data_IF_551591108345
#
_entry.id   IF_551591108345
#
_cell.length_a   1.000
_cell.length_b   1.000
_cell.length_c   1.000
_cell.angle_alpha   90.00
_cell.angle_beta   90.00
_cell.angle_gamma   90.00
#
_symmetry.space_group_name_H-M   'P 1'
#
loop_
_entity.id
_entity.type
_entity.pdbx_description
1 polymer ?
#
# COMPACT_ATOMS: atom_id res chain seq x y z
N UNK A 1 7.41 -33.85 -9.08
CA UNK A 1 7.59 -32.57 -8.73
C UNK A 1 9.12 -31.68 -8.36
N UNK A 2 10.43 -32.50 -8.55
CA UNK A 2 11.33 -31.92 -8.37
C UNK A 2 12.33 -31.01 -9.53
N UNK A 3 11.42 -31.26 -11.03
CA UNK A 3 11.73 -30.98 -11.95
C UNK A 3 11.21 -29.85 -12.94
N UNK A 4 9.93 -29.22 -11.98
CA UNK A 4 9.41 -27.77 -12.56
C UNK A 4 10.02 -26.43 -12.02
N UNK A 5 10.63 -26.38 -10.92
CA UNK A 5 11.48 -25.36 -10.48
C UNK A 5 12.82 -25.56 -11.22
N UNK A 6 13.61 -26.28 -11.61
CA UNK A 6 14.49 -25.76 -13.09
C UNK A 6 14.53 -25.29 -14.05
N UNK A 7 12.75 -25.28 -14.58
CA UNK A 7 12.96 -25.24 -15.77
C UNK A 7 12.28 -23.59 -15.75
N UNK A 8 12.00 -22.82 -14.49
CA UNK A 8 11.50 -21.57 -14.35
C UNK A 8 12.66 -20.78 -13.83
N UNK A 9 14.16 -20.87 -13.84
CA UNK A 9 14.98 -20.72 -13.77
C UNK A 9 15.94 -20.50 -14.66
N UNK A 10 15.52 -21.34 -15.87
CA UNK A 10 16.12 -21.11 -17.12
C UNK A 10 15.51 -20.18 -18.10
N UNK A 11 14.24 -19.47 -17.98
CA UNK A 11 13.54 -18.31 -18.37
C UNK A 11 14.43 -17.02 -18.02
N UNK A 12 15.10 -16.67 -16.91
CA UNK A 12 15.35 -15.86 -16.48
C UNK A 12 17.22 -15.23 -17.26
N UNK A 13 17.69 -16.55 -17.43
CA UNK A 13 19.13 -15.63 -18.22
C UNK A 13 18.74 -15.47 -19.61
N UNK A 14 17.61 -15.68 -20.66
CA UNK A 14 17.69 -15.42 -21.66
C UNK A 14 17.79 -14.08 -22.32
N UNK A 15 17.43 -13.32 -21.10
CA UNK A 15 17.37 -11.43 -21.38
C UNK A 15 19.07 -10.87 -22.20
N UNK A 16 19.18 -11.38 -23.22
CA UNK A 16 20.72 -10.59 -23.40
C UNK A 16 20.05 -9.20 -24.33
N UNK A 17 20.63 -8.20 -23.22
CA UNK A 17 20.58 -6.55 -23.27
C UNK A 17 20.97 -6.39 -24.52
N UNK A 18 20.46 -6.09 -25.49
CA UNK A 18 21.45 -5.47 -26.71
C UNK A 18 21.08 -4.02 -26.55
N UNK A 19 22.27 -3.62 -25.75
CA UNK A 19 22.26 -1.79 -25.87
C UNK A 19 22.26 -1.50 -27.46
N UNK A 20 21.01 -1.07 -27.56
CA UNK A 20 21.15 -0.16 -28.71
C UNK A 20 21.98 1.62 -28.53
N UNK A 21 22.75 1.82 -29.20
CA UNK A 21 23.15 2.92 -29.34
C UNK A 21 22.31 4.14 -29.99
N UNK A 22 21.58 4.73 -29.45
CA UNK A 22 20.68 5.93 -30.06
C UNK A 22 21.40 6.49 -31.37
N UNK A 23 21.54 6.88 -31.96
CA UNK A 23 21.97 7.90 -32.84
C UNK A 23 21.10 9.40 -32.39
N UNK A 24 21.81 10.34 -32.08
CA UNK A 24 21.52 11.07 -31.04
C UNK A 24 20.99 12.49 -32.53
N UNK A 25 19.65 12.62 -32.80
CA UNK A 25 18.83 13.11 -33.43
C UNK A 25 17.66 13.57 -32.51
N UNK A 26 18.31 14.11 -30.91
CA UNK A 26 16.95 14.24 -30.39
C UNK A 26 16.02 15.23 -30.69
N UNK A 27 14.97 15.12 -31.79
CA UNK A 27 13.87 16.04 -31.96
C UNK A 27 13.18 15.83 -30.31
N UNK A 28 12.96 17.01 -30.08
CA UNK A 28 12.27 17.36 -28.53
C UNK A 28 11.10 17.28 -28.66
N UNK A 29 10.31 16.09 -28.07
CA UNK A 29 8.93 15.56 -28.32
C UNK A 29 7.86 16.56 -26.89
N UNK A 30 7.93 17.72 -27.48
CA UNK A 30 6.60 18.47 -27.20
C UNK A 30 5.40 18.22 -26.75
N UNK A 31 5.30 16.79 -27.04
CA UNK A 31 4.40 15.66 -26.39
C UNK A 31 4.49 14.74 -25.39
N UNK A 32 5.29 14.91 -24.84
CA UNK A 32 5.83 14.25 -23.57
C UNK A 32 4.95 13.94 -22.74
N UNK A 33 4.67 12.06 -22.08
CA UNK A 33 4.05 12.19 -21.05
C UNK A 33 4.73 11.48 -20.22
N UNK A 34 4.27 11.35 -18.37
CA UNK A 34 5.13 10.91 -17.81
C UNK A 34 4.25 9.77 -16.81
N UNK A 35 3.95 8.72 -17.47
CA UNK A 35 3.71 7.15 -17.60
C UNK A 35 4.90 7.27 -16.36
N UNK A 36 4.61 6.18 -15.52
CA UNK A 36 5.31 6.19 -14.42
C UNK A 36 5.19 5.56 -13.63
N UNK A 37 6.47 4.40 -13.25
CA UNK A 37 5.85 2.94 -12.37
C UNK A 37 6.35 3.50 -11.37
N UNK A 38 6.11 3.09 -10.39
CA UNK A 38 6.20 3.47 -8.94
C UNK A 38 6.54 2.19 -7.91
N UNK A 39 7.39 2.72 -6.93
CA UNK A 39 7.84 1.85 -5.64
C UNK A 39 7.13 2.95 -4.63
N UNK A 40 6.58 1.87 -3.45
CA UNK A 40 6.73 2.82 -1.90
C UNK A 40 6.75 2.21 -0.71
N UNK A 41 7.49 2.52 0.51
CA UNK A 41 7.32 2.03 1.56
C UNK A 41 6.81 3.24 2.54
N UNK A 42 6.31 2.48 3.70
CA UNK A 42 5.21 3.13 4.51
C UNK A 42 5.25 2.89 5.83
N UNK A 43 5.52 3.45 7.09
CA UNK A 43 5.11 3.39 8.17
C UNK A 43 3.68 3.35 8.17
N UNK A 44 2.96 2.73 8.62
CA UNK A 44 1.33 2.29 8.87
C UNK A 44 0.78 2.80 10.61
N UNK A 45 -0.36 3.42 10.81
CA UNK A 45 -0.55 3.91 11.78
C UNK A 45 -2.19 4.01 11.16
N UNK A 46 -2.42 3.31 12.74
CA UNK A 46 -3.84 2.83 13.01
C UNK A 46 -4.88 4.38 13.88
N UNK A 47 -5.39 5.19 13.14
CA UNK A 47 -6.36 6.12 13.53
C UNK A 47 -7.65 5.24 14.09
N UNK A 48 -8.51 6.08 14.72
CA UNK A 48 -9.78 5.67 15.08
C UNK A 48 -9.59 4.29 16.53
N UNK A 49 -8.59 4.39 17.18
CA UNK A 49 -8.65 3.29 17.71
C UNK A 49 -9.83 3.10 19.00
N UNK A 50 -10.13 1.66 19.23
CA UNK A 50 -10.97 1.42 20.32
C UNK A 50 -10.16 1.87 21.75
N UNK A 51 -10.95 2.01 22.78
CA UNK A 51 -10.02 2.13 24.22
C UNK A 51 -8.70 0.85 24.64
N UNK A 52 -7.95 0.64 24.54
CA UNK A 52 -6.70 0.22 25.18
C UNK A 52 -6.31 -0.33 23.76
N UNK A 53 -7.00 -0.04 22.81
CA UNK A 53 -5.94 -0.61 21.14
C UNK A 53 -4.77 0.22 21.14
N UNK A 54 -3.68 -0.07 21.23
CA UNK A 54 -2.39 0.75 21.03
C UNK A 54 -1.70 -0.53 19.77
N UNK A 55 -0.64 0.48 19.00
CA UNK A 55 0.44 -0.10 18.36
C UNK A 55 1.87 -0.34 18.72
N UNK A 56 2.33 -1.44 18.64
CA UNK A 56 3.75 -1.61 19.17
C UNK A 56 4.20 -2.49 17.95
N UNK A 57 5.81 -2.03 18.19
CA UNK A 57 6.46 -2.69 17.29
C UNK A 57 6.04 -1.50 15.40
N UNK A 58 6.60 -2.76 14.82
CA UNK A 58 7.35 -1.85 13.69
C UNK A 58 5.70 -1.90 12.22
N UNK A 59 4.79 -1.64 12.29
CA UNK A 59 3.97 -1.57 11.28
C UNK A 59 4.28 -1.36 10.23
N UNK A 60 3.96 -2.12 8.60
CA UNK A 60 4.95 -1.72 7.47
C UNK A 60 4.14 -1.43 6.25
N UNK A 61 4.26 -0.86 5.08
CA UNK A 61 3.71 -1.06 4.15
C UNK A 61 4.54 -1.15 2.87
N UNK A 62 3.80 -2.07 1.79
CA UNK A 62 4.92 -1.81 0.75
C UNK A 62 4.00 -1.75 -0.56
N UNK A 63 3.90 -0.65 -1.24
CA UNK A 63 2.94 -0.64 -2.60
C UNK A 63 3.98 -0.65 -4.14
N UNK A 64 3.42 -1.01 -4.65
CA UNK A 64 4.07 -0.58 -5.97
C UNK A 64 2.71 -0.73 -7.22
N UNK A 65 3.14 -0.34 -8.63
CA UNK A 65 1.93 0.06 -9.43
C UNK A 65 3.14 0.76 -11.08
N UNK A 66 2.04 1.20 -11.64
CA UNK A 66 1.89 2.41 -12.90
C UNK A 66 1.19 3.22 -13.20
N UNK A 67 1.37 4.35 -13.39
CA UNK A 67 0.19 5.13 -13.44
C UNK A 67 0.18 5.91 -15.10
N UNK A 68 -0.79 5.79 -15.30
CA UNK A 68 -0.56 6.77 -17.12
C UNK A 68 -0.79 8.00 -16.90
N UNK A 69 -0.20 8.76 -17.29
CA UNK A 69 -0.24 10.52 -17.37
C UNK A 69 -0.95 10.85 -18.41
N UNK A 70 -1.81 11.93 -17.99
CA UNK A 70 -2.87 12.21 -19.37
C UNK A 70 -3.10 13.79 -19.08
N UNK A 71 -1.78 14.51 -19.88
CA UNK A 71 -1.83 15.61 -19.45
C UNK A 71 -3.16 16.58 -20.33
N UNK A 72 -3.64 17.84 -19.32
CA UNK A 72 -4.79 18.60 -19.44
C UNK A 72 -4.50 20.39 -19.75
N UNK A 73 -3.33 20.27 -19.80
CA UNK A 73 -2.56 21.80 -20.44
C UNK A 73 -1.54 21.84 -21.49
N UNK A 74 -1.60 22.94 -22.55
CA UNK A 74 -0.70 22.87 -23.81
C UNK A 74 1.11 22.89 -22.92
N UNK A 75 1.16 23.27 -21.74
CA UNK A 75 2.57 22.99 -21.03
C UNK A 75 2.99 21.60 -20.55
N UNK A 76 1.84 20.83 -20.42
CA UNK A 76 1.84 19.30 -19.64
C UNK A 76 2.73 19.41 -18.48
N UNK A 77 2.29 20.34 -18.12
CA UNK A 77 2.70 19.95 -16.25
C UNK A 77 1.64 20.37 -15.34
N UNK A 78 0.42 20.17 -15.79
CA UNK A 78 -0.57 19.54 -15.23
C UNK A 78 -1.45 18.45 -15.70
N UNK A 79 -1.71 17.41 -15.32
CA UNK A 79 -2.17 16.01 -15.76
C UNK A 79 -3.20 15.38 -14.85
N UNK A 80 -4.25 14.56 -14.84
CA UNK A 80 -4.94 13.60 -14.39
C UNK A 80 -3.74 12.33 -14.57
N UNK A 81 -3.86 11.28 -13.63
CA UNK A 81 -3.25 10.43 -13.20
C UNK A 81 -4.47 8.64 -13.13
N UNK A 82 -4.59 8.02 -14.21
CA UNK A 82 -5.03 6.62 -13.63
C UNK A 82 -4.12 5.32 -13.69
N UNK A 83 -4.08 4.74 -12.80
CA UNK A 83 -3.27 3.67 -12.47
C UNK A 83 -4.24 2.71 -12.04
N UNK A 84 -2.73 1.11 -12.15
CA UNK A 84 -3.53 0.08 -11.55
C UNK A 84 -2.11 -0.27 -10.54
N UNK A 85 -2.11 -0.56 -9.25
CA UNK A 85 -0.54 -1.19 -8.03
C UNK A 85 -1.46 -2.47 -7.35
N UNK A 86 -0.60 -2.57 -6.57
CA UNK A 86 -0.26 -3.46 -5.59
C UNK A 86 0.13 -2.87 -4.33
N UNK A 87 -0.41 -3.39 -2.89
CA UNK A 87 -0.37 -2.86 -1.93
C UNK A 87 -0.56 -4.27 -0.88
N UNK A 88 0.78 -4.17 0.12
CA UNK A 88 0.81 -5.33 1.31
C UNK A 88 0.71 -3.95 2.52
N UNK A 89 0.30 -4.55 3.70
CA UNK A 89 0.29 -3.66 4.59
C UNK A 89 0.00 -4.63 5.90
N UNK A 90 0.77 -3.95 6.92
CA UNK A 90 1.09 -4.72 8.25
C UNK A 90 1.16 -4.54 9.17
N UNK A 91 0.25 -4.15 10.04
CA UNK A 91 -0.30 -3.49 11.49
C UNK A 91 0.32 -4.45 12.73
N UNK A 92 1.25 -3.80 13.46
CA UNK A 92 1.54 -4.75 14.43
C UNK A 92 0.83 -4.07 15.58
N UNK A 93 0.27 -4.05 16.81
CA UNK A 93 -0.91 -4.35 17.84
C UNK A 93 -1.06 -4.87 18.57
N UNK A 94 -2.51 -4.51 19.69
CA UNK A 94 -2.45 -5.19 20.89
C UNK A 94 -4.09 -5.63 20.69
N UNK A 95 -4.64 -6.26 20.01
CA UNK A 95 -6.21 -6.69 19.56
C UNK A 95 -5.44 -7.93 19.20
N UNK A 96 -6.49 -8.82 19.56
CA UNK A 96 -6.19 -10.10 19.26
C UNK A 96 -7.77 -10.83 18.72
N UNK A 97 -7.46 -11.31 17.37
CA UNK A 97 -8.30 -11.72 16.87
C UNK A 97 -8.37 -13.46 16.63
N UNK A 98 -9.38 -13.77 17.57
CA UNK A 98 -9.65 -15.11 17.31
C UNK A 98 -10.77 -16.18 16.59
N UNK A 99 -10.84 -17.41 16.45
CA UNK A 99 -12.67 -17.74 16.22
C UNK A 99 -13.42 -17.96 17.65
N UNK A 100 -14.72 -17.40 17.03
CA UNK A 100 -15.67 -17.69 18.12
C UNK A 100 -15.81 -19.01 18.18
N UNK A 101 -16.46 -19.47 19.95
CA UNK A 101 -17.22 -21.42 19.52
C UNK A 101 -18.29 -21.06 18.72
N UNK A 102 -19.01 -19.90 18.31
CA UNK A 102 -20.65 -19.96 18.16
C UNK A 102 -20.45 -19.26 16.47
N UNK A 103 -19.02 -19.19 15.95
CA UNK A 103 -18.80 -18.94 14.63
C UNK A 103 -18.48 -17.76 14.35
N UNK A 104 -18.17 -16.96 13.34
CA UNK A 104 -17.61 -15.97 13.25
C UNK A 104 -16.08 -15.51 14.29
N UNK A 105 -15.86 -13.86 14.50
CA UNK A 105 -14.52 -13.87 15.17
C UNK A 105 -14.50 -12.94 16.92
N UNK A 106 -14.04 -12.95 17.32
CA UNK A 106 -13.56 -12.58 18.91
C UNK A 106 -12.60 -12.07 18.67
N UNK A 107 -13.16 -10.74 19.29
CA UNK A 107 -11.77 -9.66 19.53
C UNK A 107 -11.52 -9.43 20.87
N UNK A 108 -10.43 -9.34 20.91
CA UNK A 108 -9.87 -8.98 22.56
C UNK A 108 -8.36 -7.90 22.74
N UNK A 109 -8.42 -6.34 23.26
CA UNK A 109 -7.95 -6.08 23.45
C UNK A 109 -6.74 -6.79 24.68
N UNK A 110 -5.18 -7.15 24.17
CA UNK A 110 -4.72 -7.36 25.68
C UNK A 110 -3.36 -6.28 25.82
N UNK A 111 -3.45 -6.32 26.92
CA UNK A 111 -2.32 -5.63 28.19
C UNK A 111 -0.80 -6.38 27.91
N UNK A 112 0.07 -6.25 27.04
CA UNK A 112 1.32 -6.75 27.01
C UNK A 112 2.08 -6.57 28.11
N UNK A 113 1.55 -5.51 29.02
CA UNK A 113 2.56 -6.16 30.81
C UNK A 113 1.69 -7.31 31.10
N UNK A 114 0.50 -7.78 31.57
CA UNK A 114 -0.23 -9.10 31.55
C UNK A 114 -0.24 -9.91 30.95
N UNK A 115 -0.56 -9.78 29.68
CA UNK A 115 -0.46 -10.96 28.86
C UNK A 115 0.64 -10.83 27.96
N UNK A 116 1.87 -11.20 28.25
CA UNK A 116 3.58 -10.80 27.29
C UNK A 116 3.14 -11.88 26.02
N UNK A 117 3.09 -11.26 25.03
CA UNK A 117 3.09 -11.39 23.48
C UNK A 117 4.66 -11.54 22.54
N UNK A 118 4.84 -12.34 21.70
CA UNK A 118 5.91 -12.28 20.97
C UNK A 118 5.49 -11.41 19.46
N UNK A 119 3.97 -11.62 19.49
CA UNK A 119 3.91 -11.21 18.05
C UNK A 119 2.15 -11.24 18.06
N UNK A 120 1.96 -9.72 17.44
CA UNK A 120 0.47 -9.58 17.16
C UNK A 120 0.37 -8.83 16.44
N UNK A 121 0.06 -9.20 15.01
CA UNK A 121 -0.22 -8.27 14.04
C UNK A 121 -1.35 -9.20 12.96
N UNK A 122 -1.91 -8.01 11.88
CA UNK A 122 -2.44 -8.14 10.73
C UNK A 122 -2.00 -7.96 9.38
N UNK A 123 -2.42 -8.41 8.24
CA UNK A 123 -1.54 -7.84 7.22
C UNK A 123 -3.16 -7.55 6.12
N UNK A 124 -2.76 -7.02 5.02
CA UNK A 124 -4.07 -7.08 4.34
C UNK A 124 -2.86 -7.04 2.93
N UNK A 125 -3.89 -7.40 1.85
CA UNK A 125 -3.19 -7.58 0.27
C UNK A 125 -4.04 -7.00 -0.44
N UNK A 126 -3.83 -6.11 -1.16
CA UNK A 126 -4.09 -4.61 -1.97
C UNK A 126 -4.51 -5.07 -3.39
N UNK A 127 -5.69 -4.90 -4.03
CA UNK A 127 -5.27 -4.30 -5.60
C UNK A 127 -5.69 -2.89 -5.55
N UNK A 128 -4.75 -1.70 -5.98
CA UNK A 128 -5.07 -0.47 -6.15
C UNK A 128 -5.28 0.03 -7.36
N UNK A 129 -6.12 0.86 -7.61
CA UNK A 129 -6.82 1.84 -8.47
C UNK A 129 -6.71 3.31 -8.36
N UNK A 130 -5.11 4.04 -7.76
CA UNK A 130 -4.96 5.35 -8.35
C UNK A 130 -5.30 6.51 -9.20
N UNK A 131 -6.24 7.03 -8.86
CA UNK A 131 -6.77 8.37 -9.43
C UNK A 131 -6.58 9.76 -8.70
N UNK A 132 -5.22 10.34 -9.70
CA UNK A 132 -4.37 11.19 -9.20
C UNK A 132 -4.46 13.09 -9.98
N UNK A 133 -4.73 13.63 -9.37
CA UNK A 133 -4.50 14.84 -9.77
C UNK A 133 -2.70 15.23 -9.80
N UNK A 134 -1.96 15.73 -11.04
CA UNK A 134 -0.79 15.64 -11.13
C UNK A 134 -0.10 16.90 -11.54
N UNK A 135 0.68 17.58 -10.78
CA UNK A 135 1.24 19.38 -10.89
C UNK A 135 2.49 18.86 -10.82
N UNK A 136 3.09 19.00 -12.01
CA UNK A 136 4.92 19.04 -11.51
C UNK A 136 5.40 20.42 -12.22
N UNK A 137 7.10 20.93 -12.12
CA UNK A 137 7.40 21.63 -12.83
C UNK A 137 8.31 21.30 -13.98
N UNK A 138 8.10 20.32 -14.37
CA UNK A 138 8.75 19.88 -15.76
C UNK A 138 8.40 20.41 -17.38
N UNK A 139 9.66 19.95 -18.12
CA UNK A 139 9.60 20.90 -19.36
C UNK A 139 9.73 19.68 -20.49
N UNK A 140 9.84 19.39 -21.47
CA UNK A 140 10.39 18.40 -22.73
C UNK A 140 11.61 18.18 -22.65
N UNK A 141 12.93 18.77 -21.87
CA UNK A 141 13.89 18.42 -21.92
C UNK A 141 14.19 18.50 -20.41
N UNK A 142 13.59 18.64 -19.31
CA UNK A 142 13.99 18.51 -17.82
C UNK A 142 13.30 17.21 -17.29
N UNK A 143 13.81 16.50 -17.20
CA UNK A 143 13.39 15.03 -16.23
C UNK A 143 13.68 14.98 -14.89
N UNK A 144 14.34 15.87 -14.15
CA UNK A 144 14.63 16.11 -12.44
C UNK A 144 13.48 17.53 -12.27
N UNK A 145 12.53 17.29 -11.47
CA UNK A 145 11.85 18.24 -11.94
C UNK A 145 10.76 18.28 -10.04
N UNK A 146 10.31 19.34 -9.54
CA UNK A 146 9.09 19.32 -8.50
C UNK A 146 7.64 19.02 -8.78
N UNK A 147 7.39 17.88 -7.75
CA UNK A 147 5.71 17.05 -8.18
C UNK A 147 5.83 17.04 -6.62
N UNK A 148 3.74 17.81 -6.95
CA UNK A 148 2.90 17.20 -5.99
C UNK A 148 1.61 16.10 -6.99
N UNK A 149 1.56 15.48 -6.32
CA UNK A 149 0.26 14.41 -7.07
C UNK A 149 -0.83 14.36 -5.53
N UNK A 150 -2.17 14.25 -5.98
CA UNK A 150 -2.31 13.97 -5.05
C UNK A 150 -4.19 13.39 -5.39
N UNK A 151 -4.76 12.54 -4.78
CA UNK A 151 -6.05 12.15 -5.44
C UNK A 151 -6.78 11.27 -4.50
N UNK A 152 -7.69 10.32 -5.03
CA UNK A 152 -8.05 8.62 -4.49
C UNK A 152 -7.64 7.83 -4.49
N UNK A 153 -7.84 6.97 -4.36
CA UNK A 153 -6.47 5.90 -4.34
C UNK A 153 -8.16 4.77 -3.63
N UNK A 154 -8.51 3.46 -4.61
CA UNK A 154 -9.52 2.47 -4.61
C UNK A 154 -8.78 1.72 -3.75
N UNK A 155 -9.04 0.86 -3.47
CA UNK A 155 -8.77 -0.49 -2.98
C UNK A 155 -9.71 -1.56 -2.76
N UNK A 156 -9.20 -2.63 -3.07
CA UNK A 156 -9.96 -4.31 -3.38
C UNK A 156 -9.06 -5.10 -2.41
N UNK A 157 -9.39 -5.13 -1.50
CA UNK A 157 -8.52 -6.44 -0.36
C UNK A 157 -8.94 -7.71 -0.69
N UNK A 158 -8.02 -8.55 -1.72
CA UNK A 158 -8.18 -9.66 -1.82
C UNK A 158 -7.85 -11.06 -1.16
N UNK A 159 -7.26 -10.17 -0.14
CA UNK A 159 -6.69 -11.19 1.32
C UNK A 159 -6.35 -10.91 2.27
N UNK A 160 -6.52 -11.21 3.14
CA UNK A 160 -6.30 -10.66 4.69
C UNK A 160 -5.82 -11.88 5.48
N UNK A 161 -4.96 -11.63 6.58
CA UNK A 161 -4.60 -12.50 7.70
C UNK A 161 -4.05 -11.77 9.04
N UNK A 162 -4.60 -12.13 10.06
CA UNK A 162 -3.64 -12.08 11.50
C UNK A 162 -3.09 -13.11 11.89
N UNK A 163 -2.57 -12.93 12.82
CA UNK A 163 -1.09 -13.92 13.88
C UNK A 163 -0.76 -13.08 14.88
N UNK A 164 -1.38 -14.02 16.03
CA UNK A 164 -1.12 -14.08 17.33
C UNK A 164 -0.37 -14.93 17.73
N UNK A 165 0.95 -14.48 18.55
CA UNK A 165 1.97 -15.56 19.19
C UNK A 165 2.36 -15.19 20.58
N UNK A 166 2.07 -15.74 21.97
CA UNK A 166 2.45 -15.81 23.04
C UNK A 166 3.49 -17.05 23.52
N UNK A 167 3.52 -17.37 24.69
CA UNK A 167 3.98 -18.95 25.22
C UNK A 167 3.47 -19.84 25.17
N UNK A 168 2.54 -19.46 25.51
CA UNK A 168 0.83 -20.64 25.31
C UNK A 168 0.42 -20.93 24.46
N UNK A 169 0.43 -19.72 23.23
CA UNK A 169 -0.77 -20.27 22.51
C UNK A 169 -0.21 -19.31 21.09
N UNK A 170 -0.81 -19.96 19.86
CA UNK A 170 -0.52 -19.11 18.78
C UNK A 170 -1.78 -19.41 17.52
N UNK A 171 -2.17 -18.40 17.01
CA UNK A 171 -2.86 -18.63 16.10
C UNK A 171 -2.64 -17.43 15.61
N UNK A 172 -3.36 -18.53 14.21
CA UNK A 172 -2.90 -17.65 12.79
C UNK A 172 -4.57 -17.74 12.27
N UNK A 173 -5.37 -16.41 11.49
CA UNK A 173 -6.55 -16.94 10.57
C UNK A 173 -5.75 -16.21 9.25
N UNK A 174 -6.85 -16.77 8.38
CA UNK A 174 -6.32 -16.27 7.03
C UNK A 174 -8.11 -15.38 6.68
N UNK A 175 -8.51 -14.54 5.39
CA UNK A 175 -9.36 -14.23 5.01
C UNK A 175 -10.36 -14.16 5.67
N UNK A 176 -10.48 -13.83 6.84
CA UNK A 176 -10.98 -12.73 8.04
C UNK A 176 -12.08 -11.93 7.14
N UNK A 177 -13.24 -12.31 7.77
CA UNK A 177 -14.76 -11.58 6.32
C UNK A 177 -15.02 -10.24 7.35
N UNK A 178 -14.46 -10.07 8.38
CA UNK A 178 -14.73 -8.75 8.88
C UNK A 178 -13.61 -7.90 8.41
N UNK A 179 -13.31 -8.14 8.09
CA UNK A 179 -12.32 -6.83 6.50
C UNK A 179 -12.81 -6.25 6.30
N UNK A 180 -13.01 -5.25 5.73
CA UNK A 180 -13.59 -4.11 4.30
C UNK A 180 -12.73 -4.86 3.76
N UNK A 181 -13.15 -5.40 2.25
CA UNK A 181 -13.22 -5.70 1.36
C UNK A 181 -12.91 -4.53 0.43
N UNK A 182 -13.03 -3.28 0.46
CA UNK A 182 -13.28 -2.01 0.05
C UNK A 182 -12.59 -0.48 0.81
N UNK A 183 -11.14 -0.27 0.46
CA UNK A 183 -10.77 0.48 1.00
C UNK A 183 -10.41 1.74 0.09
N UNK A 184 -10.90 3.12 0.75
CA UNK A 184 -10.94 4.47 -0.17
C UNK A 184 -9.97 5.25 0.58
N UNK A 185 -9.04 5.90 -0.19
CA UNK A 185 -8.31 6.82 0.74
C UNK A 185 -7.83 7.76 0.06
N UNK A 186 -7.74 8.83 0.18
CA UNK A 186 -6.53 10.01 0.18
C UNK A 186 -5.15 9.82 -0.29
N UNK A 187 -4.31 10.43 -1.31
CA UNK A 187 -3.37 10.23 -0.96
C UNK A 187 -2.70 11.82 -1.50
N UNK A 188 -1.16 11.84 -1.49
CA UNK A 188 -0.66 12.98 -1.46
C UNK A 188 1.23 12.14 -1.69
N UNK A 189 1.80 12.90 -2.94
CA UNK A 189 2.78 12.44 -2.69
C UNK A 189 3.69 13.72 -3.16
N UNK A 190 4.51 13.92 -2.77
CA UNK A 190 5.42 15.33 -2.83
C UNK A 190 7.16 15.12 -3.10
N UNK A 191 7.51 15.81 -3.73
CA UNK A 191 8.78 15.75 -4.24
C UNK A 191 9.53 16.21 -5.28
N UNK A 192 10.82 15.60 -5.14
CA UNK A 192 11.94 15.98 -6.32
C UNK A 192 12.54 14.77 -7.08
N UNK A 193 12.99 14.79 -8.00
CA UNK A 193 13.30 14.14 -9.31
C UNK A 193 12.50 12.35 -9.02
N UNK A 194 13.31 11.50 -8.20
CA UNK A 194 12.68 10.21 -8.18
C UNK A 194 12.38 10.09 -6.48
N UNK A 195 12.46 10.63 -5.81
CA UNK A 195 12.24 11.20 -4.29
C UNK A 195 11.11 11.51 -3.77
N UNK A 196 10.18 11.10 -2.95
CA UNK A 196 8.69 11.55 -3.07
C UNK A 196 8.39 11.29 -1.40
N UNK A 197 8.25 12.45 0.08
CA UNK A 197 7.41 12.13 0.91
C UNK A 197 5.91 11.26 -0.21
N UNK A 198 5.30 10.65 0.76
CA UNK A 198 4.20 10.26 0.71
C UNK A 198 3.34 9.92 1.72
N UNK A 199 1.82 10.79 1.48
CA UNK A 199 0.85 10.37 2.38
C UNK A 199 -0.56 9.48 2.30
N UNK A 200 -0.77 9.00 2.86
CA UNK A 200 -1.98 7.79 2.69
C UNK A 200 -3.01 8.27 3.51
N UNK A 201 -4.21 8.62 3.37
CA UNK A 201 -5.03 8.91 4.68
C UNK A 201 -6.51 7.78 4.10
N UNK A 202 -6.97 6.69 4.43
CA UNK A 202 -8.16 5.57 4.53
C UNK A 202 -9.40 6.45 4.95
N UNK A 203 -10.15 6.60 4.30
CA UNK A 203 -11.27 7.43 4.76
C UNK A 203 -12.63 6.52 4.90
N UNK A 204 -12.75 5.06 5.09
CA UNK A 204 -13.32 4.46 5.62
C UNK A 204 -12.35 3.32 6.34
N UNK A 205 -13.28 2.49 7.52
CA UNK A 205 -12.45 1.92 8.39
C UNK A 205 -11.67 0.23 7.47
N UNK A 206 -10.60 -0.20 8.52
CA UNK A 206 -9.92 -1.23 7.83
C UNK A 206 -11.12 -2.69 8.10
N UNK A 207 -12.38 -2.43 9.09
CA UNK A 207 -13.04 -3.55 9.61
C UNK A 207 -14.62 -3.35 9.18
N UNK A 208 -15.17 -4.04 8.82
CA UNK A 208 -16.62 -3.88 8.83
C UNK A 208 -17.46 -3.50 9.96
N UNK A 209 -18.41 -3.37 10.09
CA UNK A 209 -18.98 -2.99 10.95
C UNK A 209 -19.81 -4.18 12.75
N UNK A 210 -19.66 -5.10 11.94
CA UNK A 210 -19.74 -6.34 12.97
C UNK A 210 -18.83 -7.22 13.58
N UNK A 211 -17.64 -5.83 13.35
CA UNK A 211 -15.92 -6.20 14.22
C UNK A 211 -16.36 -5.45 15.63
N UNK A 212 -16.53 -5.93 16.36
CA UNK A 212 -16.65 -5.07 18.22
C UNK A 212 -16.09 -5.91 18.96
N UNK A 213 -15.46 -4.78 19.78
CA UNK A 213 -14.78 -4.56 20.68
C UNK A 213 -15.33 -4.20 21.76
N UNK A 214 -15.20 -4.40 23.31
CA UNK A 214 -15.93 -3.99 24.36
C UNK A 214 -17.08 -3.12 24.09
N UNK A 215 -17.83 -4.04 23.63
CA UNK A 215 -19.52 -3.19 23.43
C UNK A 215 -19.72 -2.03 22.47
N UNK A 216 -18.15 -1.93 21.67
CA UNK A 216 -17.78 -0.81 20.39
C UNK A 216 -17.74 -1.39 19.16
N UNK A 217 -17.88 -0.96 18.10
CA UNK A 217 -17.61 -0.89 16.83
C UNK A 217 -15.98 -0.56 16.35
N UNK A 218 -15.43 -1.50 15.67
CA UNK A 218 -14.43 -1.11 16.12
C UNK A 218 -13.93 -0.32 14.20
N UNK A 219 -13.89 1.12 14.69
CA UNK A 219 -13.78 2.34 13.89
C UNK A 219 -12.56 2.54 13.25
N UNK A 220 -11.58 1.49 13.20
CA UNK A 220 -10.12 2.20 13.01
C UNK A 220 -10.14 2.12 11.54
N UNK A 221 -8.94 3.66 10.93
CA UNK A 221 -8.83 3.80 9.69
C UNK A 221 -6.85 3.68 9.40
N UNK A 222 -6.92 3.26 8.26
CA UNK A 222 -5.15 3.39 8.00
C UNK A 222 -4.67 5.05 7.81
N UNK A 223 -3.72 4.91 8.32
CA UNK A 223 -3.01 6.10 7.93
C UNK A 223 -1.38 5.94 7.51
N UNK A 224 -1.04 6.19 6.11
CA UNK A 224 0.30 5.43 5.66
C UNK A 224 0.86 6.91 5.29
N UNK A 225 2.23 7.06 5.94
CA UNK A 225 3.57 7.34 5.94
C UNK A 225 4.94 7.11 5.17
N UNK A 226 5.47 7.63 4.20
CA UNK A 226 6.49 6.85 3.82
C UNK A 226 7.55 7.61 2.64
N UNK A 227 7.98 6.86 1.88
CA UNK A 227 8.55 7.33 0.68
C UNK A 227 7.88 6.52 -0.72
N UNK A 228 7.84 7.32 -1.57
CA UNK A 228 7.31 6.87 -3.10
C UNK A 228 7.96 7.24 -4.13
N UNK A 229 8.83 6.28 -4.93
CA UNK A 229 9.96 6.05 -6.53
C UNK A 229 8.62 6.48 -7.17
N UNK A 230 9.42 7.21 -8.16
CA UNK A 230 8.68 7.24 -9.42
C UNK A 230 10.04 6.89 -10.59
N UNK A 231 9.40 5.96 -11.72
CA UNK A 231 10.46 5.86 -12.52
C UNK A 231 9.92 5.38 -13.57
N UNK A 232 10.27 6.13 -14.98
CA UNK A 232 10.24 6.31 -15.99
C UNK A 232 10.64 4.84 -17.18
#
# INVERSE_FOLDING_TARGET
>A
MKYSFLLFMGLLFGLSGTAQQAVDTVTVDNKYREDQFYLGISYNLLGGKPSGVSQNGFSSGFQLGFIRDMPINKRRNLALGLGLGASINTYHQNLVITEAIAGGYEYTVIDDNETPFSKNRFSTYILEVPFEFRWRTSTATDYKFWRIYTGLKLGYVFSNSTKFTSDLFSNKLSKVDDFNDIQLGLTLNAGYGTWNFSLYYGLNPIFNDTAIVNDSVIDMNDIRIGLAFYIL
#
